data_IF_799147775511
#
_entry.id   IF_799147775511
#
_cell.length_a   1.000
_cell.length_b   1.000
_cell.length_c   1.000
_cell.angle_alpha   90.00
_cell.angle_beta   90.00
_cell.angle_gamma   90.00
#
_symmetry.space_group_name_H-M   'P 1'
#
loop_
_entity.id
_entity.type
_entity.pdbx_description
1 polymer ?
#
# COMPACT_ATOMS: atom_id res chain seq x y z
N UNK A 1 -18.23 31.14 -28.40
CA UNK A 1 -17.33 31.41 -29.39
C UNK A 1 -16.28 30.86 -29.64
N UNK A 2 -15.73 29.83 -30.77
CA UNK A 2 -14.47 29.23 -30.94
C UNK A 2 -14.01 27.63 -30.47
N UNK A 3 -15.53 26.89 -30.91
CA UNK A 3 -14.36 25.52 -30.48
C UNK A 3 -13.63 24.92 -32.06
N UNK A 4 -12.25 24.66 -31.28
CA UNK A 4 -11.64 24.38 -32.21
C UNK A 4 -11.17 22.76 -32.39
N UNK A 5 -11.83 21.83 -33.12
CA UNK A 5 -11.88 20.29 -33.46
C UNK A 5 -10.55 20.00 -33.86
N UNK A 6 -9.80 19.18 -33.52
CA UNK A 6 -8.41 18.79 -33.87
C UNK A 6 -8.89 16.79 -34.11
N UNK A 7 -9.15 16.92 -35.59
CA UNK A 7 -8.47 15.78 -35.87
C UNK A 7 -7.55 15.32 -36.18
N UNK A 8 -7.37 13.87 -35.78
CA UNK A 8 -6.26 12.61 -36.14
C UNK A 8 -6.35 12.06 -37.29
N UNK A 9 -5.29 12.05 -37.88
CA UNK A 9 -5.35 11.35 -39.45
C UNK A 9 -5.52 9.73 -39.05
N UNK A 10 -6.56 9.09 -39.50
CA UNK A 10 -6.02 7.25 -39.40
C UNK A 10 -5.22 6.79 -39.97
N UNK A 11 -4.30 5.92 -39.92
CA UNK A 11 -3.46 4.84 -40.15
C UNK A 11 -4.40 4.05 -41.15
N UNK A 12 -4.40 3.52 -42.72
CA UNK A 12 -4.67 2.43 -43.42
C UNK A 12 -3.75 1.18 -43.16
N UNK A 13 -4.61 0.12 -42.83
CA UNK A 13 -4.03 -1.16 -42.64
C UNK A 13 -4.15 -1.80 -43.68
N UNK A 14 -2.43 -1.85 -44.09
CA UNK A 14 -2.07 -3.07 -44.77
C UNK A 14 -2.15 -4.12 -45.36
N UNK A 15 -2.39 -4.58 -46.68
CA UNK A 15 -2.97 -6.20 -46.49
C UNK A 15 -1.40 -6.90 -46.96
N UNK A 16 -0.89 -7.34 -46.08
CA UNK A 16 0.26 -8.38 -46.59
C UNK A 16 -0.22 -9.95 -47.39
N UNK A 17 -0.16 -10.29 -48.96
CA UNK A 17 0.37 -11.46 -49.14
C UNK A 17 1.14 -12.09 -49.07
N UNK A 18 0.89 -13.37 -49.02
CA UNK A 18 1.96 -14.60 -48.55
C UNK A 18 2.68 -15.18 -49.93
N UNK A 19 3.72 -15.05 -50.73
CA UNK A 19 4.30 -15.30 -51.34
C UNK A 19 5.19 -16.43 -51.26
N UNK A 20 4.63 -17.83 -52.35
CA UNK A 20 4.70 -18.97 -52.05
C UNK A 20 6.58 -19.44 -52.27
N UNK A 21 6.91 -19.92 -51.52
CA UNK A 21 8.39 -20.78 -51.99
C UNK A 21 8.09 -22.27 -51.94
N UNK A 22 8.35 -22.51 -52.88
CA UNK A 22 8.77 -24.08 -53.81
C UNK A 22 9.94 -24.66 -52.73
N UNK A 23 9.40 -25.81 -52.11
CA UNK A 23 10.73 -26.97 -51.89
C UNK A 23 11.65 -27.40 -52.75
N UNK A 24 12.97 -27.79 -52.84
CA UNK A 24 13.08 -28.74 -53.56
C UNK A 24 13.78 -29.66 -52.80
N UNK A 25 12.97 -31.06 -53.36
CA UNK A 25 13.92 -32.60 -53.09
C UNK A 25 15.15 -32.27 -52.94
N UNK A 26 15.47 -33.00 -51.55
CA UNK A 26 16.82 -33.44 -51.20
C UNK A 26 16.90 -34.83 -50.76
N UNK A 27 17.56 -35.69 -51.71
CA UNK A 27 18.00 -37.28 -51.55
C UNK A 27 18.44 -37.44 -49.82
N UNK A 28 17.73 -38.63 -49.48
CA UNK A 28 18.40 -39.43 -48.00
C UNK A 28 19.42 -40.12 -48.34
N UNK A 29 20.30 -39.10 -47.65
CA UNK A 29 21.79 -40.51 -47.41
C UNK A 29 21.85 -41.21 -46.13
N UNK A 30 21.94 -42.59 -45.78
CA UNK A 30 21.67 -43.02 -44.58
C UNK A 30 23.64 -42.50 -44.14
N UNK A 31 23.44 -41.32 -43.12
CA UNK A 31 24.42 -41.38 -41.62
C UNK A 31 24.13 -42.21 -41.23
N UNK A 32 25.06 -43.12 -40.96
CA UNK A 32 25.90 -44.44 -39.62
C UNK A 32 26.12 -43.21 -38.74
N UNK A 33 25.06 -42.63 -37.82
CA UNK A 33 25.58 -42.88 -36.57
C UNK A 33 26.11 -43.68 -35.48
N UNK A 34 27.45 -43.44 -35.46
CA UNK A 34 27.91 -43.80 -34.29
C UNK A 34 27.46 -43.38 -33.16
N UNK A 35 27.48 -44.26 -32.33
CA UNK A 35 26.52 -43.57 -30.83
C UNK A 35 27.80 -43.82 -29.98
N UNK A 36 28.93 -42.91 -29.97
CA UNK A 36 29.66 -42.78 -28.66
C UNK A 36 29.14 -42.68 -27.39
N UNK A 37 28.97 -43.99 -26.65
CA UNK A 37 28.98 -43.95 -25.32
C UNK A 37 30.10 -42.54 -24.45
N UNK A 38 29.39 -41.49 -24.48
CA UNK A 38 29.40 -40.30 -23.78
C UNK A 38 29.41 -41.04 -22.58
N UNK A 39 30.26 -41.83 -21.63
CA UNK A 39 29.72 -41.93 -19.91
C UNK A 39 29.82 -40.62 -19.34
N UNK A 40 28.65 -40.16 -19.77
CA UNK A 40 28.46 -39.46 -18.33
C UNK A 40 28.83 -39.83 -17.09
N UNK A 41 29.79 -39.28 -16.60
CA UNK A 41 30.55 -39.08 -15.36
C UNK A 41 29.64 -38.36 -14.76
N UNK A 42 28.31 -38.69 -13.99
CA UNK A 42 28.19 -37.91 -13.43
C UNK A 42 29.07 -37.63 -12.52
N UNK A 43 29.09 -35.95 -11.64
CA UNK A 43 30.11 -35.25 -11.47
C UNK A 43 29.89 -35.75 -9.64
N UNK A 44 30.75 -36.92 -9.19
CA UNK A 44 30.55 -37.07 -7.74
C UNK A 44 29.62 -36.02 -7.17
N UNK A 45 28.47 -36.14 -6.26
CA UNK A 45 27.76 -35.34 -5.74
C UNK A 45 29.29 -34.96 -4.64
N UNK A 46 29.46 -33.75 -4.72
CA UNK A 46 30.00 -33.61 -3.12
C UNK A 46 29.60 -33.96 -1.91
N UNK A 47 30.41 -34.78 -0.99
CA UNK A 47 30.03 -35.67 0.09
C UNK A 47 29.56 -34.23 1.22
N UNK A 48 28.64 -33.18 0.12
CA UNK A 48 28.05 -32.03 1.50
C UNK A 48 26.68 -32.84 1.67
N UNK A 49 26.00 -32.24 2.88
CA UNK A 49 24.35 -32.60 3.03
C UNK A 49 23.44 -31.83 2.39
N UNK A 50 22.01 -32.37 2.33
CA UNK A 50 21.55 -31.78 1.44
C UNK A 50 20.30 -31.43 2.13
N UNK A 51 19.48 -30.17 2.40
CA UNK A 51 18.25 -29.28 2.73
C UNK A 51 17.03 -30.13 1.84
N UNK A 52 15.92 -29.82 2.28
CA UNK A 52 14.67 -30.09 1.73
C UNK A 52 13.35 -29.16 2.25
N UNK A 53 12.63 -28.77 1.64
CA UNK A 53 11.67 -27.92 2.60
C UNK A 53 10.97 -28.85 2.52
N UNK A 54 10.43 -28.62 3.93
CA UNK A 54 9.42 -29.69 4.58
C UNK A 54 7.93 -29.05 4.69
N UNK A 55 7.80 -28.13 5.17
CA UNK A 55 6.78 -27.10 5.48
C UNK A 55 6.77 -25.39 4.52
N UNK A 56 6.03 -24.77 4.40
CA UNK A 56 6.59 -23.20 4.54
C UNK A 56 4.32 -23.13 4.96
N UNK A 57 4.44 -22.41 6.18
CA UNK A 57 3.16 -21.53 6.41
C UNK A 57 2.60 -20.55 5.71
N UNK A 58 1.33 -20.40 5.58
CA UNK A 58 0.53 -19.04 5.28
C UNK A 58 0.90 -18.16 5.68
N UNK A 59 0.56 -16.99 5.14
CA UNK A 59 0.76 -15.36 5.60
C UNK A 59 -0.78 -15.62 6.32
N UNK A 60 -1.55 -15.69 5.61
CA UNK A 60 -2.74 -15.74 6.14
C UNK A 60 -3.72 -14.57 4.40
N UNK A 61 -4.80 -13.62 5.33
CA UNK A 61 -5.13 -12.57 4.99
C UNK A 61 -5.04 -11.23 6.23
N UNK A 62 -4.23 -10.61 5.58
CA UNK A 62 -3.98 -9.30 6.61
C UNK A 62 -5.22 -8.03 6.51
N UNK A 63 -5.92 -7.75 7.62
CA UNK A 63 -7.28 -6.86 7.46
C UNK A 63 -5.90 -4.98 7.46
N UNK A 64 -6.68 -4.08 6.97
CA UNK A 64 -5.55 -2.51 7.23
C UNK A 64 -6.82 -1.47 6.77
N UNK A 65 -6.25 -0.73 8.17
CA UNK A 65 -6.81 0.62 7.74
C UNK A 65 -5.94 1.89 7.67
N UNK A 66 -5.54 1.89 6.63
CA UNK A 66 -4.54 2.29 6.18
C UNK A 66 -4.97 4.26 6.84
N UNK A 67 -5.95 4.43 6.71
CA UNK A 67 -6.45 5.67 7.24
C UNK A 67 -5.93 6.21 8.34
N UNK A 68 -6.54 5.36 9.08
CA UNK A 68 -6.06 5.19 10.39
C UNK A 68 -4.29 5.12 11.09
N UNK A 69 -3.43 5.38 9.72
CA UNK A 69 -2.04 5.20 9.81
C UNK A 69 -1.71 3.53 11.16
N UNK A 70 -2.27 2.24 11.03
CA UNK A 70 -2.57 1.51 11.59
C UNK A 70 -1.43 0.12 10.53
N UNK A 71 -0.38 -0.24 11.65
CA UNK A 71 0.46 -1.17 10.98
C UNK A 71 -0.17 -2.66 11.18
N UNK A 72 0.12 -3.31 10.51
CA UNK A 72 -0.54 -4.38 10.47
C UNK A 72 0.39 -5.55 10.10
N UNK A 73 0.42 -6.79 10.39
CA UNK A 73 2.03 -7.65 10.39
C UNK A 73 1.18 -9.28 10.10
N UNK A 74 1.79 -9.65 9.59
CA UNK A 74 1.70 -11.65 9.69
C UNK A 74 2.73 -12.16 9.62
N UNK A 75 2.89 -13.60 10.41
CA UNK A 75 3.73 -14.10 10.35
C UNK A 75 3.48 -15.41 9.69
N UNK A 76 4.40 -16.01 9.15
CA UNK A 76 4.61 -17.76 8.73
C UNK A 76 6.35 -18.13 9.65
N UNK A 77 5.97 -19.73 9.35
CA UNK A 77 7.16 -20.24 9.28
C UNK A 77 7.67 -21.21 8.28
N UNK A 78 8.93 -21.35 7.89
CA UNK A 78 9.59 -22.22 7.05
C UNK A 78 10.29 -23.39 8.17
N UNK A 79 10.41 -24.50 7.50
CA UNK A 79 10.89 -25.63 7.99
C UNK A 79 11.33 -26.76 6.55
N UNK A 80 13.00 -26.50 7.40
CA UNK A 80 13.77 -27.69 6.32
C UNK A 80 13.85 -28.55 6.88
N UNK A 81 14.20 -29.89 6.36
CA UNK A 81 14.39 -31.16 6.67
C UNK A 81 15.87 -31.29 6.00
N UNK A 82 16.95 -31.67 6.59
CA UNK A 82 17.98 -31.35 6.52
C UNK A 82 18.92 -32.69 6.55
N UNK A 83 19.99 -33.33 5.83
CA UNK A 83 20.77 -34.36 6.26
C UNK A 83 22.05 -34.55 5.96
N UNK A 84 22.62 -34.62 6.31
CA UNK A 84 24.36 -34.34 6.37
C UNK A 84 24.86 -35.85 6.52
N UNK A 85 25.76 -36.66 5.49
CA UNK A 85 26.20 -37.55 5.56
C UNK A 85 27.67 -37.04 5.97
N UNK A 86 28.13 -36.14 6.70
CA UNK A 86 29.58 -35.41 7.13
C UNK A 86 29.23 -34.72 8.36
N UNK A 87 30.10 -34.87 9.85
CA UNK A 87 29.65 -34.47 11.09
C UNK A 87 29.59 -32.64 11.21
N UNK A 88 28.84 -32.10 11.22
CA UNK A 88 28.70 -30.87 11.22
C UNK A 88 28.19 -30.08 12.27
N UNK A 89 28.18 -28.93 12.70
CA UNK A 89 27.67 -28.16 13.89
C UNK A 89 26.61 -27.25 14.06
N UNK A 90 26.95 -26.76 12.47
CA UNK A 90 26.04 -25.58 11.99
C UNK A 90 24.74 -25.90 10.58
N UNK A 91 24.22 -25.27 10.57
CA UNK A 91 23.45 -25.11 9.11
C UNK A 91 23.54 -23.49 8.78
N UNK A 92 24.22 -22.28 8.04
CA UNK A 92 23.98 -21.62 7.50
C UNK A 92 22.53 -21.20 6.65
N UNK A 93 21.66 -20.40 7.11
CA UNK A 93 20.79 -19.82 5.39
C UNK A 93 20.50 -18.56 5.34
N UNK A 94 20.61 -18.14 4.17
CA UNK A 94 20.57 -16.91 3.49
C UNK A 94 19.32 -16.64 2.85
N UNK A 95 18.23 -16.13 2.91
CA UNK A 95 17.04 -15.60 2.23
C UNK A 95 16.89 -14.95 1.85
N UNK A 96 16.26 -14.08 0.27
CA UNK A 96 15.86 -13.29 -0.25
C UNK A 96 14.47 -13.56 -0.63
N UNK A 97 14.12 -12.51 -1.28
CA UNK A 97 12.76 -12.62 -2.09
C UNK A 97 13.39 -12.21 -3.62
N UNK A 98 12.41 -12.90 -4.37
CA UNK A 98 12.16 -13.16 -5.39
C UNK A 98 10.87 -12.51 -6.05
N UNK A 99 10.60 -11.21 -6.70
CA UNK A 99 9.66 -10.82 -7.35
C UNK A 99 9.45 -11.50 -8.88
N UNK A 100 7.81 -11.98 -8.85
CA UNK A 100 7.51 -12.55 -10.14
C UNK A 100 8.04 -11.97 -11.47
N UNK A 101 8.51 -12.46 -12.33
CA UNK A 101 8.87 -11.84 -13.70
C UNK A 101 9.96 -10.93 -13.81
N UNK A 102 10.54 -10.66 -12.69
CA UNK A 102 12.33 -9.99 -12.41
C UNK A 102 13.18 -10.62 -12.62
N UNK A 103 13.87 -10.91 -13.87
CA UNK A 103 15.15 -11.67 -13.31
C UNK A 103 16.06 -10.80 -12.51
N UNK A 104 17.00 -10.92 -11.55
CA UNK A 104 17.25 -10.83 -10.82
C UNK A 104 18.07 -9.07 -10.52
N UNK A 105 17.38 -8.23 -11.43
CA UNK A 105 17.50 -6.82 -11.56
C UNK A 105 17.01 -5.43 -11.06
N UNK A 106 16.42 -5.97 -10.05
CA UNK A 106 15.34 -4.71 -9.05
C UNK A 106 15.70 -5.30 -7.41
N UNK A 107 17.38 -5.02 -7.18
CA UNK A 107 18.25 -5.58 -6.24
C UNK A 107 18.38 -4.75 -5.22
N UNK A 108 17.75 -3.59 -4.95
CA UNK A 108 17.98 -3.04 -3.94
C UNK A 108 16.68 -2.51 -3.21
N UNK A 109 15.47 -3.11 -3.52
CA UNK A 109 14.42 -2.73 -2.30
C UNK A 109 14.37 -3.86 -2.08
N UNK A 110 14.31 -3.34 -0.28
CA UNK A 110 13.85 -3.89 0.86
C UNK A 110 12.22 -4.05 0.73
N UNK A 111 11.25 -3.26 0.03
CA UNK A 111 9.91 -2.77 -0.32
C UNK A 111 9.33 -3.54 -1.46
N UNK A 112 8.51 -4.29 -1.12
CA UNK A 112 7.88 -4.92 -2.04
C UNK A 112 6.55 -4.21 -1.91
N UNK A 113 5.43 -4.70 -2.97
CA UNK A 113 4.36 -4.39 -3.46
C UNK A 113 3.62 -5.40 -3.81
N UNK A 114 1.94 -5.64 -3.35
CA UNK A 114 1.15 -6.16 -3.86
C UNK A 114 0.18 -5.13 -4.59
N UNK A 115 -0.44 -5.68 -5.80
CA UNK A 115 -1.35 -4.81 -6.54
C UNK A 115 -2.48 -5.18 -6.65
N UNK A 116 -4.04 -4.31 -6.56
CA UNK A 116 -4.85 -4.50 -6.80
C UNK A 116 -5.22 -4.59 -8.56
N UNK A 117 -4.48 -3.46 -8.74
CA UNK A 117 -5.22 -3.21 -10.08
C UNK A 117 -3.74 -2.06 -10.66
N UNK A 118 -3.82 -1.21 -11.88
CA UNK A 118 -1.99 -0.92 -12.69
C UNK A 118 -1.79 0.56 -11.47
N UNK A 119 -3.02 0.88 -10.80
CA UNK A 119 -3.07 2.32 -10.21
C UNK A 119 -2.87 2.30 -8.55
N UNK A 120 -2.92 1.03 -8.66
CA UNK A 120 -3.32 0.90 -6.84
C UNK A 120 -2.02 -0.31 -5.99
N UNK A 121 -1.27 -0.19 -5.73
CA UNK A 121 -0.24 -1.17 -4.61
C UNK A 121 -0.12 -0.74 -3.30
N UNK A 122 0.32 -1.87 -2.87
CA UNK A 122 0.19 -1.90 -1.45
C UNK A 122 1.65 -2.01 -0.93
N UNK A 123 2.31 -1.58 -0.16
CA UNK A 123 4.16 -1.86 -0.18
C UNK A 123 3.91 -2.22 1.39
N UNK A 124 5.11 -3.45 0.95
CA UNK A 124 5.15 -4.06 2.21
C UNK A 124 6.54 -4.76 2.58
N UNK A 125 7.20 -4.88 3.57
CA UNK A 125 8.25 -5.64 4.18
C UNK A 125 8.44 -7.07 4.75
N UNK A 126 9.66 -7.67 4.56
CA UNK A 126 9.56 -9.00 5.27
C UNK A 126 11.19 -8.95 6.09
N UNK A 127 10.83 -9.57 7.19
CA UNK A 127 11.83 -9.77 8.42
C UNK A 127 11.81 -11.14 8.72
N UNK A 128 13.11 -11.42 9.51
CA UNK A 128 13.26 -12.60 9.83
C UNK A 128 12.50 -12.17 11.89
N UNK A 129 11.67 -13.46 12.45
CA UNK A 129 11.68 -13.08 14.06
C UNK A 129 12.61 -13.52 14.39
N UNK A 130 13.21 -12.42 15.34
CA UNK A 130 13.90 -12.89 16.94
C UNK A 130 15.31 -12.74 15.75
N UNK A 131 15.12 -11.92 14.95
CA UNK A 131 16.39 -11.27 13.75
C UNK A 131 16.65 -9.47 14.63
N UNK A 132 17.87 -9.06 14.39
CA UNK A 132 17.56 -7.25 14.08
C UNK A 132 16.51 -7.04 13.39
N UNK A 133 16.81 -5.60 13.19
CA UNK A 133 15.81 -4.50 12.03
C UNK A 133 15.90 -4.97 10.75
N UNK A 134 16.92 -5.91 10.45
CA UNK A 134 17.04 -6.31 8.97
C UNK A 134 16.06 -6.61 8.44
N UNK A 135 15.80 -6.33 7.21
CA UNK A 135 14.88 -6.46 6.48
C UNK A 135 14.98 -7.44 5.22
N UNK A 136 14.09 -8.56 4.41
CA UNK A 136 14.45 -9.00 3.43
C UNK A 136 15.29 -8.26 2.52
N UNK A 137 16.01 -8.23 1.25
CA UNK A 137 16.27 -7.91 0.37
C UNK A 137 15.71 -8.60 -0.78
N UNK A 138 16.04 -8.02 -2.05
CA UNK A 138 15.83 -9.09 -3.00
C UNK A 138 17.04 -9.51 -3.41
N UNK A 139 17.03 -10.83 -4.42
CA UNK A 139 17.99 -11.72 -4.74
C UNK A 139 18.69 -10.67 -5.42
N UNK A 140 19.70 -10.88 -5.44
CA UNK A 140 20.97 -10.35 -6.14
C UNK A 140 21.34 -8.55 -5.89
N UNK A 141 20.63 -8.59 -4.98
CA UNK A 141 20.84 -6.85 -4.08
C UNK A 141 22.05 -7.39 -3.56
N UNK A 142 22.62 -5.69 -3.65
CA UNK A 142 24.38 -5.57 -2.48
C UNK A 142 24.14 -5.08 -1.63
N UNK A 143 22.55 -4.82 -0.92
CA UNK A 143 22.09 -4.46 0.27
C UNK A 143 22.09 -6.40 0.93
N UNK A 144 22.55 -5.63 2.74
CA UNK A 144 22.66 -6.70 3.41
C UNK A 144 21.38 -7.98 3.41
N UNK A 145 21.39 -9.06 2.88
CA UNK A 145 20.62 -10.38 3.07
C UNK A 145 20.83 -11.15 4.59
N UNK A 146 19.42 -10.99 5.14
CA UNK A 146 19.09 -11.72 6.34
C UNK A 146 19.25 -13.02 6.16
N UNK A 147 20.77 -13.00 7.11
CA UNK A 147 20.38 -14.79 7.56
C UNK A 147 20.74 -14.84 8.94
N UNK A 148 20.27 -16.48 9.25
CA UNK A 148 19.93 -17.14 10.23
C UNK A 148 21.05 -18.52 10.09
N UNK A 149 21.56 -18.85 11.36
CA UNK A 149 22.05 -20.30 11.55
C UNK A 149 21.37 -21.32 12.52
N UNK A 150 21.13 -22.20 12.09
CA UNK A 150 20.60 -23.35 12.69
C UNK A 150 21.94 -24.13 13.39
N UNK A 151 22.24 -24.60 14.74
CA UNK A 151 22.93 -25.36 15.18
C UNK A 151 22.37 -26.46 15.44
N UNK A 152 23.02 -27.99 15.08
CA UNK A 152 22.46 -29.01 15.01
C UNK A 152 23.87 -30.02 14.94
N UNK A 153 23.49 -31.35 16.22
CA UNK A 153 24.45 -32.27 15.88
C UNK A 153 24.16 -33.80 15.21
N UNK A 154 25.17 -33.75 14.28
CA UNK A 154 24.76 -35.11 13.14
C UNK A 154 25.35 -35.85 13.88
N UNK A 155 25.26 -37.00 13.95
CA UNK A 155 25.29 -38.63 14.17
C UNK A 155 25.43 -39.62 12.77
N UNK A 156 25.97 -40.79 12.58
CA UNK A 156 25.25 -41.74 11.79
C UNK A 156 24.16 -42.41 12.12
N UNK A 157 23.50 -42.07 13.33
CA UNK A 157 22.67 -42.86 13.83
C UNK A 157 21.21 -41.55 13.70
N UNK A 158 21.62 -40.44 13.59
CA UNK A 158 20.66 -39.36 13.61
C UNK A 158 21.21 -38.46 12.34
N UNK A 159 21.24 -38.72 11.11
CA UNK A 159 21.86 -37.97 10.04
C UNK A 159 20.87 -36.73 9.42
N UNK A 160 19.65 -36.89 9.45
CA UNK A 160 19.01 -35.62 9.84
C UNK A 160 18.82 -34.51 11.05
N UNK A 161 18.40 -33.73 10.63
CA UNK A 161 17.62 -32.54 11.51
C UNK A 161 16.52 -31.74 10.55
N UNK A 162 15.67 -31.04 11.78
CA UNK A 162 14.81 -29.98 10.81
C UNK A 162 15.07 -28.69 11.74
N UNK A 163 15.47 -28.32 10.20
CA UNK A 163 15.37 -26.26 11.07
C UNK A 163 14.27 -25.63 10.41
N UNK A 164 14.02 -24.61 11.79
CA UNK A 164 12.59 -23.56 11.41
C UNK A 164 13.56 -22.14 11.56
N UNK A 165 12.25 -21.71 10.42
CA UNK A 165 12.32 -19.97 11.09
C UNK A 165 10.98 -19.18 10.54
N UNK A 166 10.83 -18.79 11.69
CA UNK A 166 10.04 -17.41 11.55
C UNK A 166 9.91 -16.57 10.47
N UNK A 167 9.05 -15.99 9.70
CA UNK A 167 8.85 -14.46 9.01
C UNK A 167 8.46 -13.92 9.46
N UNK A 168 7.75 -12.43 9.61
CA UNK A 168 7.19 -11.10 9.83
C UNK A 168 7.25 -10.47 8.25
N UNK A 169 6.13 -10.78 7.83
CA UNK A 169 5.54 -9.81 6.74
C UNK A 169 5.34 -8.41 7.84
N UNK A 170 5.09 -7.27 6.92
CA UNK A 170 4.61 -5.74 7.84
C UNK A 170 4.05 -4.95 6.60
N UNK A 171 2.82 -4.50 6.67
CA UNK A 171 2.65 -3.69 5.73
C UNK A 171 2.97 -2.18 5.62
N UNK A 172 3.65 -1.26 5.52
CA UNK A 172 4.04 -0.32 6.10
C UNK A 172 3.19 0.79 5.87
N UNK A 173 3.56 2.02 7.23
CA UNK A 173 2.34 2.88 6.95
C UNK A 173 2.08 3.66 6.33
N UNK A 174 0.86 4.55 6.65
CA UNK A 174 0.29 5.49 5.12
C UNK A 174 1.51 6.14 4.98
N UNK A 175 2.16 6.85 5.43
CA UNK A 175 3.35 7.53 5.02
C UNK A 175 4.09 7.40 4.16
N UNK A 176 4.22 5.70 3.82
CA UNK A 176 5.09 5.14 2.82
C UNK A 176 3.89 4.68 2.05
N UNK A 177 2.71 4.68 1.94
CA UNK A 177 2.03 4.64 1.18
C UNK A 177 1.16 5.72 0.40
N UNK A 178 1.24 5.59 -1.37
CA UNK A 178 0.27 6.68 -2.02
C UNK A 178 -1.37 6.59 -1.97
N UNK A 179 -1.46 5.75 -3.68
CA UNK A 179 -2.81 5.26 -4.23
C UNK A 179 -3.01 3.93 -3.56
N UNK A 180 -3.31 3.23 -2.32
CA UNK A 180 -4.26 2.48 -1.92
C UNK A 180 -5.72 2.96 -1.75
N UNK A 181 -6.12 1.76 -2.80
CA UNK A 181 -7.61 1.61 -2.85
C UNK A 181 -8.31 0.72 -1.82
N UNK A 182 -9.60 0.82 -0.80
CA UNK A 182 -10.25 -0.28 -0.65
C UNK A 182 -9.97 -1.59 -1.01
N UNK A 183 -10.34 -2.84 -0.77
CA UNK A 183 -10.51 -4.07 -1.64
C UNK A 183 -9.33 -4.82 -1.32
N UNK A 184 -9.15 -6.22 -1.98
CA UNK A 184 -7.81 -7.17 -1.87
C UNK A 184 -6.92 -6.43 -2.66
N UNK A 185 -5.50 -7.02 -2.25
CA UNK A 185 -4.78 -6.78 -2.44
C UNK A 185 -3.59 -8.31 -2.45
N UNK A 186 -3.57 -8.60 -3.35
CA UNK A 186 -2.35 -10.29 -3.26
C UNK A 186 -1.56 -10.37 -4.53
N UNK A 187 -0.42 -10.88 -4.09
CA UNK A 187 0.65 -11.16 -4.69
C UNK A 187 1.42 -12.63 -4.62
N UNK A 188 1.98 -13.27 -5.66
CA UNK A 188 2.65 -14.39 -4.90
C UNK A 188 4.23 -14.11 -5.54
N UNK A 189 5.11 -14.53 -4.77
CA UNK A 189 6.33 -14.39 -4.67
C UNK A 189 6.96 -15.65 -4.24
N UNK A 190 8.21 -15.03 -4.76
CA UNK A 190 9.19 -16.52 -4.56
C UNK A 190 10.65 -16.42 -3.34
N UNK A 191 10.66 -17.17 -1.96
CA UNK A 191 11.55 -16.91 -1.27
C UNK A 191 12.93 -18.01 -1.69
N UNK A 192 14.07 -17.82 -2.19
CA UNK A 192 15.01 -17.57 -2.30
C UNK A 192 16.10 -17.79 -1.06
N UNK A 193 16.29 -19.55 -0.69
CA UNK A 193 17.10 -19.81 0.65
C UNK A 193 18.29 -20.69 0.10
N UNK A 194 19.46 -20.09 0.03
CA UNK A 194 20.89 -20.64 0.04
C UNK A 194 21.19 -21.26 1.12
N UNK A 195 21.47 -22.17 1.41
CA UNK A 195 22.13 -23.41 2.88
C UNK A 195 23.61 -23.28 2.42
N UNK A 196 24.23 -23.30 3.42
CA UNK A 196 26.04 -24.20 4.13
C UNK A 196 26.24 -24.55 5.35
N UNK A 197 26.58 -26.21 5.68
CA UNK A 197 26.82 -26.96 6.35
C UNK A 197 28.19 -26.47 6.95
N UNK A 198 28.55 -26.27 8.06
CA UNK A 198 29.57 -25.42 8.76
C UNK A 198 29.96 -25.82 10.06
N UNK A 199 30.51 -25.59 10.51
CA UNK A 199 31.45 -25.85 11.97
C UNK A 199 31.08 -24.67 13.18
N UNK A 200 30.03 -23.99 12.99
CA UNK A 200 30.44 -22.59 13.69
C UNK A 200 30.29 -21.18 12.84
N UNK A 201 31.18 -21.21 11.99
CA UNK A 201 31.36 -20.74 11.31
C UNK A 201 30.48 -19.22 10.41
N UNK A 202 29.72 -18.39 10.96
CA UNK A 202 29.24 -17.53 10.47
C UNK A 202 29.74 -17.02 9.15
N UNK A 203 29.25 -17.27 7.61
CA UNK A 203 29.30 -16.61 6.45
C UNK A 203 28.52 -15.39 6.59
N UNK A 204 29.12 -14.26 5.63
CA UNK A 204 28.55 -13.43 5.40
C UNK A 204 26.91 -13.47 4.27
N UNK A 205 25.75 -13.27 4.25
CA UNK A 205 24.82 -13.05 3.38
C UNK A 205 25.06 -12.49 2.57
N UNK A 206 25.65 -11.44 2.19
CA UNK A 206 25.96 -10.03 1.42
C UNK A 206 27.12 -10.47 0.44
N UNK A 207 27.14 -11.22 -0.90
CA UNK A 207 25.51 -10.70 -1.60
C UNK A 207 25.09 -12.22 -1.50
N UNK A 208 25.46 -13.15 -0.79
CA UNK A 208 24.89 -14.26 -0.79
C UNK A 208 25.88 -15.37 0.42
N UNK A 209 25.96 -16.74 0.01
CA UNK A 209 26.89 -17.58 0.68
C UNK A 209 27.95 -17.56 -0.50
N UNK A 210 29.41 -17.45 -0.39
CA UNK A 210 30.31 -17.22 -1.27
C UNK A 210 30.53 -19.04 -1.94
N UNK A 211 29.82 -20.11 -1.31
CA UNK A 211 29.48 -21.30 -2.03
C UNK A 211 28.66 -22.13 -1.00
N UNK A 212 27.81 -22.11 -1.03
CA UNK A 212 26.44 -22.50 -0.84
C UNK A 212 26.00 -23.90 -1.20
N UNK A 213 26.16 -25.20 -0.32
CA UNK A 213 25.78 -26.34 -0.72
C UNK A 213 24.82 -26.43 -1.28
N UNK A 214 23.70 -25.57 -1.48
CA UNK A 214 22.49 -25.67 -2.16
C UNK A 214 21.97 -24.74 -1.91
N UNK A 215 20.85 -24.22 -2.88
CA UNK A 215 19.58 -23.37 -3.04
C UNK A 215 18.08 -23.65 -3.00
N UNK A 216 17.40 -23.30 -2.05
CA UNK A 216 16.10 -23.61 -2.27
C UNK A 216 15.02 -22.65 -2.85
N UNK A 217 13.61 -22.84 -3.23
CA UNK A 217 13.04 -21.56 -3.82
C UNK A 217 11.60 -22.78 -3.33
N UNK A 218 11.15 -21.60 -2.62
CA UNK A 218 9.73 -21.68 -2.39
C UNK A 218 8.73 -20.62 -2.89
N UNK A 219 7.70 -20.85 -3.49
CA UNK A 219 6.44 -19.70 -3.56
C UNK A 219 5.62 -19.59 -2.54
N UNK A 220 5.44 -18.20 -2.10
CA UNK A 220 4.02 -17.64 -1.04
C UNK A 220 3.34 -16.87 -1.85
N UNK A 221 2.09 -16.79 -1.47
CA UNK A 221 1.55 -15.54 -1.69
C UNK A 221 1.51 -14.73 -0.47
N UNK A 222 0.68 -13.47 -0.55
CA UNK A 222 0.64 -12.64 0.56
C UNK A 222 -0.77 -11.84 0.16
N UNK A 223 -1.84 -11.57 0.61
CA UNK A 223 -2.89 -11.57 0.94
C UNK A 223 -3.25 -10.26 2.08
N UNK A 224 -3.73 -9.02 1.46
CA UNK A 224 -4.16 -7.88 2.22
C UNK A 224 -5.21 -7.67 2.12
N UNK A 225 -6.57 -7.33 2.42
CA UNK A 225 -8.08 -6.35 3.05
C UNK A 225 -7.68 -5.28 3.26
N UNK A 226 -7.88 -4.01 2.69
CA UNK A 226 -7.46 -3.01 2.74
C UNK A 226 -9.37 -2.19 3.00
N UNK A 227 -9.40 -1.69 4.06
CA UNK A 227 -11.27 -0.79 4.48
C UNK A 227 -11.10 -0.06 3.76
N UNK A 228 -12.56 0.47 3.17
CA UNK A 228 -12.99 1.55 2.68
C UNK A 228 -12.65 2.58 4.00
N UNK A 229 -12.04 3.58 3.79
CA UNK A 229 -12.56 4.42 5.52
C UNK A 229 -12.40 5.83 4.87
N UNK A 230 -12.71 6.52 5.38
CA UNK A 230 -12.28 8.26 5.61
C UNK A 230 -12.35 9.02 7.12
N UNK A 231 -11.76 9.64 7.49
CA UNK A 231 -11.56 10.59 8.86
C UNK A 231 -11.22 12.01 8.60
N UNK A 232 -11.87 12.39 9.24
CA UNK A 232 -12.06 13.89 9.43
C UNK A 232 -10.93 14.36 9.80
N UNK A 233 -10.04 15.35 9.73
CA UNK A 233 -9.36 15.56 10.36
C UNK A 233 -9.15 17.21 9.75
N UNK A 234 -7.59 18.07 10.55
CA UNK A 234 -7.83 19.48 10.42
C UNK A 234 -9.78 20.36 10.39
N UNK A 235 -9.81 20.77 11.38
CA UNK A 235 -11.13 21.69 11.63
C UNK A 235 -10.21 22.62 11.80
N UNK A 236 -11.28 23.79 11.33
CA UNK A 236 -10.84 25.43 11.27
C UNK A 236 -12.26 25.57 11.67
N UNK A 237 -12.64 26.11 12.76
CA UNK A 237 -13.53 27.34 13.29
C UNK A 237 -14.02 28.15 12.77
N UNK A 238 -14.73 28.81 12.66
CA UNK A 238 -15.43 30.40 11.71
C UNK A 238 -15.47 31.32 12.59
N UNK A 239 -14.48 31.84 12.52
CA UNK A 239 -14.49 33.46 13.39
C UNK A 239 -14.95 34.61 12.59
N UNK A 240 -16.34 35.10 12.65
CA UNK A 240 -16.63 36.68 12.39
C UNK A 240 -15.90 37.65 12.91
N UNK A 241 -14.80 37.65 14.28
CA UNK A 241 -14.53 38.65 14.70
C UNK A 241 -15.34 39.80 15.10
N UNK A 242 -14.60 40.99 15.41
CA UNK A 242 -15.56 41.89 16.18
C UNK A 242 -16.36 42.52 15.11
N UNK A 243 -17.77 42.90 15.39
CA UNK A 243 -18.87 43.09 14.37
C UNK A 243 -19.35 44.50 15.13
N UNK A 244 -19.75 45.68 14.46
CA UNK A 244 -20.89 46.47 14.51
C UNK A 244 -21.83 46.18 14.43
N UNK A 245 -22.92 46.33 15.77
CA UNK A 245 -23.93 46.14 15.52
C UNK A 245 -24.92 46.68 14.05
N UNK A 246 -24.66 48.18 14.06
CA UNK A 246 -25.42 48.73 13.51
C UNK A 246 -25.09 48.80 11.91
N UNK A 247 -23.82 47.67 11.81
CA UNK A 247 -23.15 47.40 10.47
C UNK A 247 -23.96 46.25 9.92
N UNK A 248 -24.41 45.53 10.55
CA UNK A 248 -24.98 44.35 10.66
C UNK A 248 -26.16 44.55 10.33
N UNK A 249 -27.06 45.78 11.01
CA UNK A 249 -28.68 46.26 11.12
C UNK A 249 -28.65 46.80 9.74
N UNK A 250 -27.97 47.27 9.27
CA UNK A 250 -28.09 48.04 8.40
C UNK A 250 -27.84 47.44 7.18
N UNK A 251 -29.16 47.84 6.37
CA UNK A 251 -29.11 47.48 4.50
C UNK A 251 -28.28 47.09 3.87
N UNK A 252 -27.30 45.77 4.27
CA UNK A 252 -27.05 44.78 3.22
C UNK A 252 -25.45 45.82 2.59
N UNK A 253 -25.24 46.88 2.81
CA UNK A 253 -24.29 47.54 2.45
C UNK A 253 -22.58 46.73 2.60
N UNK A 254 -22.35 45.52 3.62
CA UNK A 254 -21.25 44.80 4.16
C UNK A 254 -21.72 43.27 4.57
N UNK A 255 -21.70 42.65 3.69
CA UNK A 255 -22.27 41.03 4.38
C UNK A 255 -20.70 40.61 4.57
N UNK A 256 -21.43 40.51 5.94
CA UNK A 256 -19.91 39.89 6.80
C UNK A 256 -19.70 38.44 6.85
N UNK A 257 -19.15 37.83 6.10
CA UNK A 257 -18.15 36.52 5.87
C UNK A 257 -16.95 36.16 6.58
N UNK A 258 -17.19 34.70 6.92
CA UNK A 258 -16.39 34.57 7.84
C UNK A 258 -16.25 33.02 7.11
N UNK A 259 -14.87 32.48 7.22
CA UNK A 259 -14.53 31.05 6.95
C UNK A 259 -13.84 30.32 7.43
N UNK A 260 -14.11 28.85 7.30
CA UNK A 260 -13.88 28.09 7.97
C UNK A 260 -12.94 26.57 7.43
N UNK A 261 -12.65 25.73 7.88
CA UNK A 261 -12.15 24.77 6.95
C UNK A 261 -12.75 22.99 7.95
N UNK A 262 -13.09 22.35 6.71
CA UNK A 262 -13.02 20.79 7.07
C UNK A 262 -12.49 20.12 5.90
N UNK A 263 -11.21 19.22 6.85
CA UNK A 263 -10.40 18.09 6.04
C UNK A 263 -11.09 17.14 6.69
N UNK A 264 -10.85 16.35 5.49
CA UNK A 264 -11.03 14.93 5.28
C UNK A 264 -9.92 14.21 4.39
N UNK A 265 -9.73 12.81 4.78
CA UNK A 265 -8.67 12.06 4.72
C UNK A 265 -9.45 10.72 4.22
N UNK A 266 -9.16 10.34 2.88
CA UNK A 266 -9.58 9.00 2.67
C UNK A 266 -8.79 8.20 2.30
N UNK A 267 -9.45 7.02 1.99
CA UNK A 267 -8.53 5.60 1.23
C UNK A 267 -8.65 6.33 -0.13
N UNK A 268 -7.90 5.71 -0.98
CA UNK A 268 -7.39 6.68 -2.43
C UNK A 268 -8.98 6.30 -3.42
N UNK A 269 -9.60 7.03 -4.14
CA UNK A 269 -10.51 7.16 -4.97
C UNK A 269 -11.51 6.71 -3.98
N UNK A 270 -11.96 6.75 -2.66
CA UNK A 270 -13.23 6.43 -1.77
C UNK A 270 -14.18 7.73 -2.12
N UNK A 271 -15.35 7.44 -2.50
CA UNK A 271 -16.45 8.89 -2.79
C UNK A 271 -16.81 9.16 -1.40
N UNK A 272 -17.19 10.34 -0.63
CA UNK A 272 -17.67 10.98 0.16
C UNK A 272 -18.45 11.95 -0.03
N UNK A 273 -19.58 12.09 0.98
CA UNK A 273 -19.95 13.49 0.99
C UNK A 273 -19.73 13.78 2.40
N UNK A 274 -20.16 15.52 2.40
CA UNK A 274 -20.23 16.10 4.13
C UNK A 274 -21.34 16.98 3.93
N UNK A 275 -22.26 16.37 5.09
CA UNK A 275 -23.55 17.31 5.47
C UNK A 275 -22.99 18.33 6.58
N UNK A 276 -23.52 19.71 7.01
CA UNK A 276 -23.24 20.73 7.84
C UNK A 276 -24.80 20.33 8.72
N UNK A 277 -24.67 20.55 9.92
CA UNK A 277 -26.44 20.25 10.64
C UNK A 277 -26.18 22.13 10.61
N UNK A 278 -27.80 22.26 10.81
CA UNK A 278 -28.37 24.23 11.26
C UNK A 278 -27.99 24.41 12.55
N UNK A 279 -26.70 24.21 13.38
CA UNK A 279 -26.00 24.02 14.78
C UNK A 279 -27.34 23.70 16.01
N UNK A 280 -27.28 23.94 16.66
CA UNK A 280 -28.02 24.00 18.41
C UNK A 280 -28.99 24.89 18.50
N UNK A 281 -28.97 26.02 17.67
CA UNK A 281 -29.89 26.84 17.87
C UNK A 281 -30.72 27.51 16.93
N UNK A 282 -30.82 26.27 15.88
CA UNK A 282 -31.39 26.49 14.70
C UNK A 282 -32.65 26.80 14.88
N UNK A 283 -33.34 27.67 14.11
CA UNK A 283 -35.09 28.21 14.38
C UNK A 283 -35.63 28.62 12.96
N UNK A 284 -36.81 27.68 12.67
CA UNK A 284 -37.71 28.26 11.60
C UNK A 284 -36.58 27.51 10.01
N UNK A 285 -35.45 26.61 10.10
CA UNK A 285 -35.17 26.43 9.00
C UNK A 285 -33.71 27.41 9.37
N UNK A 286 -33.70 28.39 9.56
CA UNK A 286 -32.59 29.07 10.07
C UNK A 286 -31.45 29.07 10.81
N UNK A 287 -30.16 28.77 10.89
CA UNK A 287 -29.28 28.51 11.73
C UNK A 287 -29.20 29.88 12.56
N UNK A 288 -29.12 29.69 13.97
CA UNK A 288 -28.76 31.06 14.86
C UNK A 288 -27.29 30.99 15.68
N UNK A 289 -26.91 31.87 16.06
CA UNK A 289 -25.80 32.21 17.16
C UNK A 289 -26.82 32.48 18.06
N UNK A 290 -26.35 32.38 19.22
CA UNK A 290 -27.11 32.64 20.34
C UNK A 290 -25.87 33.71 21.22
N UNK A 291 -26.50 34.73 21.77
CA UNK A 291 -25.72 35.28 22.82
C UNK A 291 -26.64 35.35 24.36
N UNK A 292 -26.95 34.95 25.53
CA UNK A 292 -27.82 34.99 26.44
C UNK A 292 -29.56 34.53 25.49
N UNK A 293 -30.41 35.23 25.82
CA UNK A 293 -31.58 35.45 25.01
C UNK A 293 -31.27 36.00 23.15
N UNK A 294 -30.53 36.42 22.87
CA UNK A 294 -30.38 36.78 21.72
C UNK A 294 -30.29 36.12 20.69
N UNK A 295 -30.66 36.49 19.28
CA UNK A 295 -29.82 35.25 18.36
C UNK A 295 -29.93 36.25 17.17
N UNK A 296 -28.58 35.91 16.70
CA UNK A 296 -27.83 36.29 15.08
C UNK A 296 -28.11 35.35 14.41
N UNK A 297 -29.10 35.43 13.19
CA UNK A 297 -29.00 34.30 12.16
C UNK A 297 -27.90 34.69 11.20
N UNK A 298 -27.70 32.91 10.69
CA UNK A 298 -26.50 32.96 9.65
C UNK A 298 -26.86 31.86 8.99
N UNK A 299 -26.24 32.05 7.98
CA UNK A 299 -26.02 30.66 6.68
C UNK A 299 -24.91 29.81 6.13
N UNK A 300 -24.53 28.87 5.77
CA UNK A 300 -23.13 28.61 5.66
C UNK A 300 -23.24 27.73 4.00
N UNK A 301 -22.23 28.34 3.47
CA UNK A 301 -22.11 27.62 2.32
C UNK A 301 -20.49 26.98 2.09
N UNK A 302 -20.98 26.60 0.79
CA UNK A 302 -19.50 25.94 0.52
C UNK A 302 -18.67 26.73 -0.58
N UNK A 303 -17.48 26.14 -0.45
CA UNK A 303 -16.21 27.21 -1.25
C UNK A 303 -17.35 28.23 -1.93
N UNK A 304 -16.58 29.69 -2.26
CA UNK A 304 -16.87 30.87 -2.88
C UNK A 304 -18.44 31.52 -2.10
N UNK A 305 -19.16 30.90 -1.42
CA UNK A 305 -20.31 31.45 -0.51
C UNK A 305 -21.78 31.75 -1.66
N UNK A 306 -21.64 30.25 -2.78
CA UNK A 306 -22.69 30.62 -3.84
C UNK A 306 -23.63 29.37 -3.80
N UNK A 307 -23.12 27.88 -2.95
CA UNK A 307 -24.01 27.11 -3.08
C UNK A 307 -23.92 26.77 -1.31
N UNK A 308 -25.47 26.51 -0.78
CA UNK A 308 -25.73 26.30 0.68
C UNK A 308 -24.94 24.74 0.63
N UNK A 309 -24.57 25.13 1.94
CA UNK A 309 -23.90 23.73 2.49
C UNK A 309 -24.90 23.30 3.74
N UNK A 310 -25.90 21.95 3.90
CA UNK A 310 -26.67 22.03 5.01
C UNK A 310 -26.76 20.43 4.97
N UNK A 311 -27.91 20.17 5.85
CA UNK A 311 -28.35 18.67 5.31
C UNK A 311 -29.26 18.14 4.12
N UNK A 312 -29.11 19.15 3.25
CA UNK A 312 -29.72 18.78 2.52
C UNK A 312 -28.82 18.92 0.93
N UNK A 313 -28.24 19.47 0.63
CA UNK A 313 -27.33 20.24 0.15
C UNK A 313 -25.72 19.38 0.23
N UNK A 314 -25.42 18.21 0.01
CA UNK A 314 -24.30 17.85 -0.06
C UNK A 314 -23.26 18.42 -0.63
N UNK A 315 -21.90 18.52 0.06
CA UNK A 315 -20.59 18.36 -0.70
C UNK A 315 -20.34 17.13 -0.74
N UNK A 316 -20.07 16.98 -1.90
CA UNK A 316 -19.45 16.01 -2.90
C UNK A 316 -18.05 15.88 -3.06
N UNK A 317 -17.14 14.72 -2.91
CA UNK A 317 -15.36 14.50 -3.38
C UNK A 317 -15.34 13.23 -3.17
N UNK A 318 -13.91 13.26 -3.43
CA UNK A 318 -13.39 11.62 -3.79
C UNK A 318 -11.74 11.94 -3.21
N UNK A 319 -11.61 10.74 -2.43
CA UNK A 319 -10.08 10.67 -1.70
C UNK A 319 -9.04 10.87 -2.77
N UNK A 320 -8.19 11.45 -2.79
CA UNK A 320 -7.29 11.53 -3.14
C UNK A 320 -5.69 10.79 -3.31
N UNK A 321 -5.13 10.88 -2.27
CA UNK A 321 -3.85 10.19 -1.66
C UNK A 321 -4.38 9.89 -0.36
N UNK A 322 -3.96 8.72 0.25
CA UNK A 322 -4.17 8.28 1.79
C UNK A 322 -3.18 9.21 2.40
N UNK A 323 -2.56 10.17 1.64
CA UNK A 323 -1.36 10.85 2.68
C UNK A 323 -1.89 12.85 2.55
N UNK A 324 -2.91 12.68 1.53
CA UNK A 324 -3.50 14.02 1.26
C UNK A 324 -4.77 14.12 2.16
N UNK A 325 -4.81 15.56 2.55
CA UNK A 325 -5.82 15.72 3.55
C UNK A 325 -6.49 16.71 2.59
N UNK A 326 -8.16 16.48 1.50
CA UNK A 326 -8.71 17.09 0.73
C UNK A 326 -9.72 18.16 2.17
N UNK A 327 -8.92 19.13 1.89
CA UNK A 327 -9.83 20.41 2.92
C UNK A 327 -10.79 20.91 1.66
N UNK A 328 -12.05 21.32 2.34
CA UNK A 328 -12.98 22.03 1.75
C UNK A 328 -13.36 23.30 2.81
N UNK A 329 -13.42 24.45 2.03
CA UNK A 329 -13.81 25.85 2.96
C UNK A 329 -15.36 25.65 2.86
N UNK A 330 -15.68 26.39 4.48
CA UNK A 330 -17.06 26.40 4.62
C UNK A 330 -17.10 27.96 4.68
N UNK A 331 -17.88 28.64 4.24
CA UNK A 331 -17.91 30.30 3.88
C UNK A 331 -19.35 30.43 5.40
N UNK A 332 -19.34 31.05 5.95
CA UNK A 332 -20.50 31.46 6.89
C UNK A 332 -20.80 32.97 6.73
N UNK A 333 -22.08 33.19 6.74
CA UNK A 333 -22.33 34.54 6.67
C UNK A 333 -23.68 34.79 7.25
N UNK A 334 -23.45 36.24 7.85
CA UNK A 334 -24.73 36.59 8.89
C UNK A 334 -25.80 37.31 7.84
N UNK A 335 -27.15 37.11 8.46
CA UNK A 335 -28.02 37.22 7.14
C UNK A 335 -28.31 38.55 7.27
N UNK A 336 -27.94 39.34 6.96
CA UNK A 336 -28.48 40.71 6.56
C UNK A 336 -29.79 41.18 6.03
N UNK A 337 -30.79 41.99 5.88
CA UNK A 337 -30.96 42.76 7.00
C UNK A 337 -31.75 42.35 8.34
N UNK A 338 -31.24 43.08 9.61
CA UNK A 338 -32.05 42.51 10.44
C UNK A 338 -33.06 43.06 11.15
N UNK A 339 -34.11 42.83 11.75
CA UNK A 339 -34.87 43.53 12.16
C UNK A 339 -34.96 44.83 13.11
N UNK A 340 -33.65 44.21 14.14
CA UNK A 340 -33.44 45.08 14.82
C UNK A 340 -31.66 44.99 14.88
N UNK A 341 -30.99 45.68 16.01
CA UNK A 341 -30.01 45.69 16.16
C UNK A 341 -29.30 44.69 16.75
N UNK A 342 -28.76 43.69 16.41
CA UNK A 342 -28.34 42.41 17.68
C UNK A 342 -27.71 43.47 18.74
N UNK A 343 -28.32 42.81 20.10
CA UNK A 343 -27.76 43.08 21.40
C UNK A 343 -26.01 43.03 21.53
N UNK A 344 -25.32 43.65 21.89
CA UNK A 344 -23.92 43.84 22.71
C UNK A 344 -24.11 42.48 22.77
N UNK A 345 -22.72 41.18 22.83
CA UNK A 345 -22.39 40.15 23.33
C UNK A 345 -21.94 39.14 21.96
N UNK A 346 -21.27 38.21 23.10
CA UNK A 346 -20.52 36.79 22.23
C UNK A 346 -21.57 36.05 21.75
N UNK A 347 -21.79 35.77 20.38
CA UNK A 347 -22.40 34.93 19.94
C UNK A 347 -21.96 33.80 19.31
N UNK A 348 -22.03 33.00 19.92
CA UNK A 348 -21.45 31.62 19.76
C UNK A 348 -22.38 30.39 18.74
N UNK A 349 -21.92 29.66 18.21
CA UNK A 349 -23.50 28.26 17.60
C UNK A 349 -22.44 27.16 17.49
N UNK A 350 -22.73 25.98 17.68
CA UNK A 350 -22.18 24.22 17.14
C UNK A 350 -22.53 23.80 16.09
N UNK A 351 -22.01 24.18 15.12
CA UNK A 351 -22.61 22.94 14.47
C UNK A 351 -21.95 21.43 14.18
N UNK A 352 -22.74 19.92 13.93
CA UNK A 352 -22.35 19.05 13.36
C UNK A 352 -22.21 18.56 11.84
N UNK A 353 -21.16 18.44 11.74
CA UNK A 353 -20.56 17.93 10.23
C UNK A 353 -20.09 16.18 10.47
N UNK A 354 -20.68 15.95 9.27
CA UNK A 354 -21.30 14.51 9.15
C UNK A 354 -20.38 14.14 7.80
N UNK A 355 -19.67 13.17 7.67
CA UNK A 355 -19.17 12.01 6.62
C UNK A 355 -19.71 11.23 6.46
N UNK A 356 -20.02 10.70 5.07
CA UNK A 356 -20.89 9.43 4.63
C UNK A 356 -19.71 8.68 3.44
N UNK A 357 -19.55 7.62 3.06
CA UNK A 357 -18.32 7.19 2.41
C UNK A 357 -18.59 5.52 2.11
#
# INVERSE_FOLDING_TARGET
>A
MHASDIIYPRKKAGSYQPAGIMLPFYLFAPIIVAAALMSHTTPAAAAGGNCRLKNMGSFGNVALDIVSNSSASAISQLEFECTSPVKYTSIQFCTYIQAPGSPSTNSQASVFYQTRDTDSRLAWQMKLAGGGNETLAGFGSASPTTGWTHYATWSAATPTTTASQQFILSYLGRQQQDRVRSGVYSSTYQLVTQYQFNNGIKSSCNPGLANPDGTLFTSFATTATVAQNCRMENFQDIDFGDQNSLDIASNGRKQTRAYGNIGIRCTYQTPYKISISKGNYAKDDIANMKSEDNFLPYKLWQAGCNIPWDDKTLLSGTGNTVNAINNHQVCAQILTPLAHAPAAGTYTDTVIVTATF
#
